data_IF_855720701156
#
_entry.id   IF_855720701156
#
_cell.length_a   1.000
_cell.length_b   1.000
_cell.length_c   1.000
_cell.angle_alpha   90.00
_cell.angle_beta   90.00
_cell.angle_gamma   90.00
#
_symmetry.space_group_name_H-M   'P 1'
#
loop_
_entity.id
_entity.type
_entity.pdbx_description
1 polymer ?
#
# COMPACT_ATOMS: atom_id res chain seq x y z
N UNK A 1 -45.31 8.90 -24.93
CA UNK A 1 -44.62 9.01 -23.84
C UNK A 1 -43.61 7.91 -23.79
N UNK A 2 -42.62 7.73 -23.87
CA UNK A 2 -41.37 6.99 -24.44
C UNK A 2 -40.56 6.84 -22.71
N UNK A 3 -40.67 6.33 -22.03
CA UNK A 3 -39.79 6.10 -20.89
C UNK A 3 -38.20 5.87 -21.12
N UNK A 4 -37.64 6.47 -20.13
CA UNK A 4 -36.29 6.88 -20.54
C UNK A 4 -35.68 5.68 -19.14
N UNK A 5 -34.82 4.52 -20.32
CA UNK A 5 -34.84 3.12 -19.59
C UNK A 5 -33.13 3.75 -18.69
N UNK A 6 -33.12 3.64 -17.39
CA UNK A 6 -32.19 3.76 -16.78
C UNK A 6 -30.63 3.02 -16.76
N UNK A 7 -29.89 3.41 -17.47
CA UNK A 7 -28.48 1.58 -17.41
C UNK A 7 -28.60 1.37 -16.26
N UNK A 8 -28.52 -0.14 -15.92
CA UNK A 8 -28.42 -0.64 -14.97
C UNK A 8 -26.77 -0.64 -14.85
N UNK A 9 -26.64 -0.27 -13.99
CA UNK A 9 -24.55 -0.11 -13.34
C UNK A 9 -24.84 -1.80 -12.59
N UNK A 10 -23.78 -1.96 -13.80
CA UNK A 10 -23.31 -3.15 -13.60
C UNK A 10 -22.75 -3.37 -12.37
N UNK A 11 -23.18 -4.71 -11.20
CA UNK A 11 -22.71 -4.49 -10.01
C UNK A 11 -21.11 -4.83 -10.30
N UNK A 12 -20.67 -4.06 -9.50
CA UNK A 12 -18.78 -3.72 -9.69
C UNK A 12 -18.54 -4.75 -8.58
N UNK A 13 -17.48 -5.84 -9.30
CA UNK A 13 -16.93 -6.94 -8.55
C UNK A 13 -16.45 -5.97 -6.56
N UNK A 14 -16.78 -6.45 -5.38
CA UNK A 14 -17.22 -5.99 -4.22
C UNK A 14 -15.52 -4.91 -4.27
N UNK A 15 -16.23 -3.82 -4.11
CA UNK A 15 -15.29 -2.46 -4.68
C UNK A 15 -14.98 -1.79 -3.22
N UNK A 16 -13.81 -2.58 -2.60
CA UNK A 16 -13.46 -1.76 -1.19
C UNK A 16 -12.22 -0.86 -2.06
N UNK A 17 -13.21 0.82 -1.33
CA UNK A 17 -12.75 1.68 -1.59
C UNK A 17 -11.89 2.38 -1.08
N UNK A 18 -10.89 1.66 -0.39
CA UNK A 18 -9.99 1.98 1.19
C UNK A 18 -8.45 0.47 1.08
N UNK A 19 -7.86 0.69 0.52
CA UNK A 19 -6.99 -0.61 0.88
C UNK A 19 -5.68 0.42 1.69
N UNK A 20 -5.12 -0.41 2.46
CA UNK A 20 -4.54 0.33 3.63
C UNK A 20 -2.87 -1.38 3.70
N UNK A 21 -2.23 -0.61 3.42
CA UNK A 21 -0.75 -1.56 3.23
C UNK A 21 -0.04 -1.38 4.11
N UNK A 22 0.41 -1.66 5.19
CA UNK A 22 2.34 -1.39 6.18
C UNK A 22 3.22 -2.37 5.56
N UNK A 23 4.46 -1.43 5.18
CA UNK A 23 5.69 -1.14 5.15
C UNK A 23 6.59 -1.33 5.93
N UNK A 24 7.07 -2.19 5.85
CA UNK A 24 8.14 -2.41 7.77
C UNK A 24 9.78 -2.43 6.75
N UNK A 25 10.58 -1.46 7.38
CA UNK A 25 11.89 -0.86 6.66
C UNK A 25 12.57 -2.03 7.98
N UNK A 26 13.82 -2.24 7.64
CA UNK A 26 15.05 -2.95 8.24
C UNK A 26 15.66 -2.22 8.64
N UNK A 27 16.19 -2.19 10.04
CA UNK A 27 17.09 -1.24 10.37
C UNK A 27 18.04 -0.65 9.80
N UNK A 28 18.82 0.60 9.16
CA UNK A 28 19.39 1.06 8.51
C UNK A 28 20.96 0.17 9.55
N UNK A 29 22.29 0.36 8.87
CA UNK A 29 23.64 -0.35 9.63
C UNK A 29 23.67 0.64 10.71
N UNK A 30 23.49 2.24 10.52
CA UNK A 30 23.82 2.89 11.73
C UNK A 30 23.00 3.10 13.17
N UNK A 31 21.41 2.04 12.69
CA UNK A 31 20.63 1.94 13.85
C UNK A 31 20.48 0.17 13.83
N UNK A 32 21.24 -0.69 13.83
CA UNK A 32 21.51 -1.99 14.23
C UNK A 32 22.71 -1.64 15.12
N UNK A 33 21.91 -1.14 16.31
CA UNK A 33 22.57 -1.44 17.49
C UNK A 33 22.42 -2.74 18.23
N UNK A 34 22.81 -3.51 19.04
CA UNK A 34 22.30 -4.23 19.97
C UNK A 34 20.89 -4.66 20.23
N UNK A 35 20.54 -3.42 20.96
CA UNK A 35 19.43 -3.20 21.66
C UNK A 35 18.20 -2.90 20.33
N UNK A 36 18.40 -3.03 19.09
CA UNK A 36 17.52 -2.43 18.45
C UNK A 36 16.72 -3.87 17.82
N UNK A 37 15.44 -3.76 18.31
CA UNK A 37 14.12 -4.79 18.49
C UNK A 37 13.14 -4.80 16.89
N UNK A 38 13.25 -5.03 16.59
CA UNK A 38 11.75 -5.00 15.28
C UNK A 38 10.45 -5.12 16.11
N UNK A 39 9.70 -4.21 15.86
CA UNK A 39 8.51 -4.58 16.93
C UNK A 39 7.29 -4.63 16.16
N UNK A 40 7.54 -5.21 15.09
CA UNK A 40 5.97 -5.49 14.25
C UNK A 40 6.63 -7.14 13.70
N UNK A 41 5.36 -7.55 14.00
CA UNK A 41 5.63 -9.35 13.71
C UNK A 41 4.08 -9.69 12.54
N UNK A 42 4.21 -10.63 11.59
CA UNK A 42 3.64 -11.18 11.15
C UNK A 42 2.37 -12.76 11.95
N UNK A 43 1.04 -11.96 12.17
CA UNK A 43 0.41 -13.10 13.09
C UNK A 43 -0.24 -14.09 12.04
N UNK A 44 -0.68 -13.61 11.20
CA UNK A 44 -1.57 -14.13 10.20
C UNK A 44 -1.67 -13.68 9.35
N UNK A 45 -1.92 -14.78 8.23
CA UNK A 45 -2.18 -14.63 6.73
C UNK A 45 -2.71 -15.17 6.30
N UNK A 46 -4.57 -14.93 5.72
CA UNK A 46 -5.36 -15.42 5.25
C UNK A 46 -4.92 -15.90 3.73
N UNK A 47 -5.51 -16.63 3.29
CA UNK A 47 -5.87 -17.18 2.20
C UNK A 47 -7.07 -16.34 1.58
N UNK A 48 -6.53 -15.34 0.68
CA UNK A 48 -7.89 -14.33 0.15
C UNK A 48 -6.98 -12.65 0.26
N UNK A 49 -5.82 -12.63 1.26
CA UNK A 49 -5.36 -11.32 1.04
C UNK A 49 -4.92 -10.75 2.66
N UNK A 50 -5.90 -10.42 3.11
CA UNK A 50 -5.47 -9.80 4.44
C UNK A 50 -4.65 -10.35 4.98
N UNK A 51 -3.57 -9.76 6.07
CA UNK A 51 -2.80 -10.08 6.84
C UNK A 51 -3.06 -9.25 8.41
N UNK A 52 -2.45 -10.04 9.27
CA UNK A 52 -3.07 -9.51 10.70
C UNK A 52 -1.50 -9.52 11.31
N UNK A 53 -1.23 -7.91 11.74
CA UNK A 53 0.00 -7.46 12.22
C UNK A 53 0.15 -7.37 13.47
N UNK A 54 0.87 -7.54 14.54
CA UNK A 54 1.57 -7.46 16.13
C UNK A 54 2.53 -6.62 15.79
N UNK A 55 1.97 -5.04 16.99
CA UNK A 55 3.05 -4.31 17.12
C UNK A 55 3.74 -4.44 19.01
N UNK A 56 4.45 -5.10 18.82
CA UNK A 56 4.81 -5.18 20.38
C UNK A 56 5.58 -3.84 20.97
N UNK A 57 4.69 -3.41 21.79
CA UNK A 57 5.13 -2.06 22.24
C UNK A 57 6.41 -2.30 23.40
N UNK A 58 7.42 -1.43 23.78
CA UNK A 58 8.54 -1.60 24.87
C UNK A 58 7.69 -1.33 26.11
N UNK A 59 6.80 -0.83 26.43
CA UNK A 59 6.26 -0.76 27.55
C UNK A 59 4.65 -1.04 27.72
N UNK A 60 4.27 -1.72 27.24
CA UNK A 60 3.00 -2.53 27.11
C UNK A 60 3.29 -3.95 27.34
N UNK A 61 2.94 -4.54 27.87
CA UNK A 61 2.73 -6.43 28.30
C UNK A 61 1.92 -6.40 27.40
N UNK A 62 0.57 -5.98 26.51
CA UNK A 62 -0.28 -6.38 25.18
C UNK A 62 0.63 -5.70 24.15
N UNK A 63 0.18 -6.69 23.63
CA UNK A 63 0.83 -6.32 21.64
C UNK A 63 -0.54 -6.03 21.21
N UNK A 64 -0.51 -4.95 20.46
CA UNK A 64 -1.65 -4.19 19.48
C UNK A 64 -1.74 -5.06 18.04
N UNK A 65 -2.87 -5.53 17.95
CA UNK A 65 -3.09 -6.27 16.78
C UNK A 65 -3.76 -5.01 15.43
N UNK A 66 -3.50 -5.37 14.41
CA UNK A 66 -3.72 -4.67 13.36
C UNK A 66 -4.21 -5.35 11.97
N UNK A 67 -5.27 -5.55 11.11
CA UNK A 67 -5.80 -6.26 10.44
C UNK A 67 -5.84 -5.26 9.26
N UNK A 68 -4.72 -5.43 7.78
CA UNK A 68 -3.72 -4.64 6.92
C UNK A 68 -4.72 -5.48 5.03
N UNK A 69 -4.60 -4.96 4.50
CA UNK A 69 -4.26 -5.88 3.04
C UNK A 69 -3.22 -6.04 2.61
N UNK A 70 -2.01 -5.95 2.91
CA UNK A 70 -1.06 -6.36 3.07
C UNK A 70 0.23 -5.71 3.59
N UNK A 71 1.50 -6.68 3.72
CA UNK A 71 2.37 -6.38 4.31
C UNK A 71 3.70 -6.33 3.46
N UNK A 72 4.62 -5.77 3.48
CA UNK A 72 5.75 -5.64 2.81
C UNK A 72 7.14 -5.62 3.64
N UNK A 73 7.86 -6.24 3.36
CA UNK A 73 9.12 -6.41 3.83
C UNK A 73 10.28 -4.92 3.28
N UNK A 74 11.34 -5.21 3.96
CA UNK A 74 12.08 -4.51 3.35
C UNK A 74 12.93 -5.53 1.98
N UNK A 75 12.60 -6.54 1.83
CA UNK A 75 13.35 -7.26 0.69
C UNK A 75 11.85 -7.09 -0.82
N UNK A 76 11.11 -6.71 -0.18
CA UNK A 76 9.99 -6.58 -1.06
C UNK A 76 10.43 -4.69 -1.83
N UNK A 77 10.29 -5.16 -2.96
CA UNK A 77 10.37 -3.82 -4.15
C UNK A 77 9.68 -2.65 -4.17
N UNK A 78 9.27 -1.79 -4.16
CA UNK A 78 8.60 -0.70 -4.61
C UNK A 78 7.42 -1.15 -5.89
N UNK A 79 8.51 -1.73 -6.49
CA UNK A 79 7.60 -2.23 -7.80
C UNK A 79 6.33 -3.06 -7.61
N UNK A 80 6.57 -4.50 -6.22
CA UNK A 80 5.36 -5.34 -6.49
C UNK A 80 4.64 -4.40 -5.37
N UNK A 81 4.97 -3.61 -4.57
CA UNK A 81 3.42 -2.78 -3.94
C UNK A 81 2.74 -1.59 -5.11
N UNK A 82 3.56 -1.21 -6.16
CA UNK A 82 2.98 -0.80 -6.98
C UNK A 82 2.04 -1.66 -7.91
N UNK A 83 2.84 -2.92 -7.96
CA UNK A 83 1.90 -3.85 -9.08
C UNK A 83 0.47 -4.39 -8.57
N UNK A 84 1.06 -4.75 -7.15
CA UNK A 84 -0.28 -5.41 -6.03
C UNK A 84 -1.48 -4.04 -5.78
N UNK A 85 -0.97 -2.65 -5.24
CA UNK A 85 -1.64 -1.90 -5.15
C UNK A 85 -2.25 -0.53 -6.41
N UNK A 86 -1.51 -0.08 -6.73
CA UNK A 86 -1.86 0.89 -7.69
C UNK A 86 -1.92 0.58 -9.09
N UNK A 87 -1.55 -0.17 -9.74
CA UNK A 87 -1.62 -0.15 -10.91
C UNK A 87 -2.81 -1.18 -10.91
N UNK A 88 -3.56 -1.37 -9.93
CA UNK A 88 -5.25 -2.38 -10.27
C UNK A 88 -6.34 -0.90 -9.84
N UNK A 89 -5.78 0.20 -9.55
CA UNK A 89 -6.91 1.63 -9.99
C UNK A 89 -6.42 2.40 -10.90
N UNK A 90 -5.39 2.27 -12.17
CA UNK A 90 -4.58 2.99 -13.51
C UNK A 90 -6.09 2.92 -14.07
N UNK A 91 -6.93 1.25 -14.72
CA UNK A 91 -8.09 0.97 -15.28
C UNK A 91 -9.30 2.50 -14.91
N UNK A 92 -9.43 2.46 -13.43
CA UNK A 92 -10.72 3.29 -12.79
C UNK A 92 -10.13 5.01 -13.20
N UNK A 93 -8.94 4.77 -13.33
CA UNK A 93 -8.55 6.69 -14.15
C UNK A 93 -8.94 6.34 -15.68
N UNK A 94 -8.75 5.94 -16.22
CA UNK A 94 -8.76 6.12 -17.75
C UNK A 94 -10.75 6.34 -17.69
N UNK A 95 -11.39 5.32 -16.76
CA UNK A 95 -13.21 5.87 -16.78
C UNK A 95 -13.16 6.93 -16.07
N UNK A 96 -12.56 7.94 -15.55
CA UNK A 96 -12.91 8.85 -15.24
C UNK A 96 -13.10 8.99 -13.55
N UNK A 97 -12.50 8.14 -13.15
CA UNK A 97 -12.72 7.45 -11.23
C UNK A 97 -11.10 8.17 -11.21
N UNK A 98 -11.28 9.39 -10.02
CA UNK A 98 -10.20 9.70 -8.88
C UNK A 98 -9.49 8.01 -7.73
N UNK A 99 -8.46 8.60 -7.98
CA UNK A 99 -7.65 7.50 -7.46
C UNK A 99 -6.63 8.41 -6.65
N UNK A 100 -6.54 8.24 -5.12
CA UNK A 100 -5.36 8.59 -5.02
C UNK A 100 -4.68 8.04 -3.80
N UNK A 101 -3.21 8.26 -3.63
CA UNK A 101 -2.30 7.26 -2.91
C UNK A 101 -1.40 8.15 -1.93
N UNK A 102 -1.65 7.80 -0.69
CA UNK A 102 -0.49 8.63 0.54
C UNK A 102 -0.14 7.77 1.09
N UNK A 103 1.24 8.13 1.48
CA UNK A 103 2.17 7.42 2.33
C UNK A 103 2.58 8.06 4.23
N UNK A 104 1.87 7.48 5.06
CA UNK A 104 2.26 7.38 6.70
C UNK A 104 2.98 6.86 7.27
N UNK A 105 3.20 7.19 8.52
CA UNK A 105 4.36 7.29 9.16
C UNK A 105 5.62 8.50 9.73
N UNK A 106 5.78 7.96 10.98
CA UNK A 106 7.19 8.54 11.03
C UNK A 106 8.51 9.13 10.20
N UNK A 107 9.12 9.73 10.91
CA UNK A 107 10.33 10.71 10.08
C UNK A 107 11.22 9.58 10.03
N UNK A 108 11.80 9.42 8.44
CA UNK A 108 12.75 8.02 8.48
C UNK A 108 12.20 7.39 8.15
N UNK A 109 11.27 6.71 8.48
CA UNK A 109 10.43 5.49 7.98
C UNK A 109 10.80 5.32 6.48
N UNK A 110 11.06 6.29 5.33
CA UNK A 110 11.27 5.77 3.85
C UNK A 110 9.82 6.38 3.20
N UNK A 111 8.63 6.95 3.34
CA UNK A 111 7.99 7.47 2.79
C UNK A 111 7.99 8.08 1.38
N UNK A 112 9.31 9.29 1.89
CA UNK A 112 9.63 10.24 0.66
C UNK A 112 10.44 9.11 -0.16
N UNK A 113 11.15 8.27 0.44
CA UNK A 113 11.69 6.98 -0.64
C UNK A 113 10.50 5.97 -1.27
N UNK A 114 9.43 5.89 -1.03
CA UNK A 114 8.28 5.29 -1.66
C UNK A 114 7.57 6.28 -2.71
N UNK A 115 7.20 7.41 -2.64
CA UNK A 115 6.53 8.51 -2.99
C UNK A 115 7.39 9.08 -4.50
N UNK A 116 8.53 9.33 -4.04
CA UNK A 116 9.71 10.34 -4.65
C UNK A 116 10.20 9.20 -5.99
N UNK A 117 10.23 9.44 -6.92
CA UNK A 117 11.56 8.89 -7.85
C UNK A 117 13.03 9.15 -7.66
N UNK A 118 13.69 8.13 -7.74
CA UNK A 118 14.59 8.63 -8.17
C UNK A 118 15.75 7.83 -8.99
N UNK A 119 15.93 8.52 -9.91
CA UNK A 119 16.50 8.17 -11.26
C UNK A 119 15.36 7.23 -12.23
N UNK A 120 15.71 6.59 -13.10
CA UNK A 120 14.59 5.71 -14.20
C UNK A 120 13.57 5.12 -13.20
N UNK A 121 13.94 4.94 -12.02
CA UNK A 121 13.21 4.03 -11.54
C UNK A 121 11.99 4.67 -10.35
N UNK A 122 10.75 4.34 -10.44
CA UNK A 122 9.87 5.08 -10.84
C UNK A 122 8.81 4.69 -9.24
N UNK A 123 8.87 5.78 -8.38
CA UNK A 123 8.19 5.64 -7.16
C UNK A 123 6.90 5.56 -7.57
N UNK A 124 6.01 5.60 -6.76
CA UNK A 124 4.52 4.78 -6.83
C UNK A 124 3.67 6.12 -8.04
N UNK A 125 4.42 7.33 -7.96
CA UNK A 125 3.65 8.57 -8.48
C UNK A 125 4.14 8.82 -10.20
N UNK A 126 5.14 8.12 -10.89
CA UNK A 126 5.68 8.42 -12.43
C UNK A 126 5.48 7.74 -13.14
N UNK A 127 5.06 6.33 -13.00
CA UNK A 127 5.08 5.05 -14.52
C UNK A 127 4.26 5.63 -15.31
N UNK A 128 3.37 5.84 -15.75
CA UNK A 128 2.52 6.83 -17.16
C UNK A 128 2.45 7.21 -17.72
N UNK A 129 3.09 8.30 -17.42
CA UNK A 129 3.06 9.53 -18.17
C UNK A 129 3.15 9.07 -19.48
N UNK A 130 4.48 8.21 -20.14
CA UNK A 130 4.67 7.98 -21.45
C UNK A 130 3.62 7.00 -22.09
N UNK A 131 3.00 6.44 -21.31
CA UNK A 131 1.78 5.57 -22.09
C UNK A 131 0.35 6.63 -21.81
N UNK A 132 0.42 8.11 -21.33
CA UNK A 132 -0.40 8.87 -21.65
C UNK A 132 -0.16 10.14 -22.57
N UNK A 133 0.66 9.39 -24.08
CA UNK A 133 0.89 10.02 -25.48
C UNK A 133 -1.05 9.91 -26.19
N UNK A 134 -1.54 10.88 -26.07
CA UNK A 134 -2.78 11.56 -26.71
C UNK A 134 -2.64 10.74 -28.38
#
# INVERSE_FOLDING_TARGET
MAGAATPSRSAAPSSRPVRVVLRVRLFLPSEATSAAVLCVSLLNSHLGGEVTVQFMGQHTSRGEHYKLDALFSQEDNINQIFDWGVSTVIPGIFEGVNATVFAYGATGSGKTYMMQERGDKIALLADKTENLRF
#
